data_IF_935277338526
#
_entry.id   IF_935277338526
#
_cell.length_a   1.000
_cell.length_b   1.000
_cell.length_c   1.000
_cell.angle_alpha   90.00
_cell.angle_beta   90.00
_cell.angle_gamma   90.00
#
_symmetry.space_group_name_H-M   'P 1'
#
loop_
_entity.id
_entity.type
_entity.pdbx_description
1 polymer ?
#
# COMPACT_ATOMS: atom_id res chain seq x y z
N UNK A 1 9.87 1.47 -2.79
CA UNK A 1 9.46 3.40 -3.27
C UNK A 1 8.33 2.94 -3.87
N UNK A 2 7.12 3.93 -3.80
CA UNK A 2 6.33 4.33 -4.63
C UNK A 2 5.50 5.77 -4.47
N UNK A 3 5.29 6.05 -5.74
CA UNK A 3 4.96 7.72 -6.30
C UNK A 3 3.42 7.54 -6.74
N UNK A 4 2.41 8.34 -6.38
CA UNK A 4 1.24 8.64 -6.85
C UNK A 4 1.07 9.60 -7.08
N UNK A 5 0.64 10.53 -8.34
CA UNK A 5 -0.25 11.89 -8.33
C UNK A 5 -1.68 11.52 -8.60
N UNK A 6 -2.12 12.46 -7.54
CA UNK A 6 -3.90 12.24 -7.45
C UNK A 6 -4.32 13.33 -8.20
N UNK A 7 -5.71 13.41 -8.54
CA UNK A 7 -6.91 14.34 -8.91
C UNK A 7 -6.73 15.89 -8.60
N UNK A 8 -5.80 16.47 -7.15
CA UNK A 8 -6.16 17.37 -7.09
C UNK A 8 -4.07 17.99 -6.70
N UNK A 9 -3.33 17.87 -7.84
CA UNK A 9 -1.54 18.10 -8.14
C UNK A 9 -1.38 17.95 -7.26
N UNK A 10 -1.51 16.82 -6.12
CA UNK A 10 -0.85 16.38 -4.75
C UNK A 10 -0.10 14.94 -5.12
N UNK A 11 1.31 14.42 -5.11
CA UNK A 11 1.76 13.50 -4.78
C UNK A 11 1.55 12.59 -3.57
N UNK A 12 1.28 11.90 -3.05
CA UNK A 12 2.10 10.58 -2.23
C UNK A 12 3.33 9.94 -2.63
N UNK A 13 3.93 9.69 -2.07
CA UNK A 13 5.33 9.24 -1.94
C UNK A 13 5.09 8.40 -0.81
N UNK A 14 5.67 6.95 -0.57
CA UNK A 14 6.10 6.24 0.36
C UNK A 14 6.72 5.00 0.32
N UNK A 15 7.47 4.78 1.34
CA UNK A 15 8.47 3.65 0.96
C UNK A 15 8.70 2.96 2.14
N UNK A 16 9.22 1.23 2.30
CA UNK A 16 8.87 0.62 3.15
C UNK A 16 9.67 1.04 4.67
N UNK A 17 9.40 0.63 6.05
CA UNK A 17 9.57 1.04 6.79
C UNK A 17 10.63 0.56 8.24
N UNK A 18 11.33 -0.37 7.00
CA UNK A 18 12.76 -1.31 7.67
C UNK A 18 13.75 -1.24 7.20
N UNK A 19 13.89 0.22 6.57
CA UNK A 19 15.28 0.83 5.94
C UNK A 19 15.71 1.62 7.07
N UNK A 20 15.26 1.64 8.53
CA UNK A 20 15.53 2.75 9.19
C UNK A 20 15.15 4.44 9.52
N UNK A 21 15.54 5.05 10.22
CA UNK A 21 14.85 6.51 9.92
C UNK A 21 14.54 7.40 8.95
N UNK A 22 13.99 7.83 8.64
CA UNK A 22 13.81 8.92 7.50
C UNK A 22 14.11 10.31 7.50
N UNK A 23 14.67 11.48 7.46
CA UNK A 23 14.43 12.91 7.39
C UNK A 23 13.99 13.63 7.73
N UNK A 24 12.70 13.23 7.98
CA UNK A 24 11.29 14.11 8.43
C UNK A 24 10.55 13.13 9.37
N UNK A 25 10.67 14.33 10.39
CA UNK A 25 9.64 13.62 11.65
C UNK A 25 8.18 13.87 11.27
N UNK A 26 7.43 12.69 11.86
CA UNK A 26 6.35 12.80 12.30
C UNK A 26 5.52 13.98 13.08
N UNK A 27 3.99 14.15 12.74
CA UNK A 27 3.47 15.32 13.53
C UNK A 27 3.05 15.25 14.80
N UNK A 28 3.15 16.07 15.90
CA UNK A 28 2.30 15.75 16.95
C UNK A 28 3.58 14.64 17.82
N UNK A 29 4.26 14.30 17.78
CA UNK A 29 5.05 13.27 18.69
C UNK A 29 4.73 12.50 18.57
N UNK A 30 4.19 12.20 17.28
CA UNK A 30 3.90 10.49 16.60
C UNK A 30 4.98 9.65 16.61
N UNK A 31 5.25 8.21 17.13
CA UNK A 31 5.83 7.22 17.29
C UNK A 31 5.04 6.31 16.65
N UNK A 32 5.95 5.48 15.50
CA UNK A 32 5.88 4.15 15.78
C UNK A 32 6.25 3.20 16.15
N UNK A 33 6.01 2.04 16.79
CA UNK A 33 6.13 1.27 17.73
C UNK A 33 6.06 0.08 16.82
N UNK A 34 6.89 -0.21 15.56
CA UNK A 34 6.84 -1.49 14.71
C UNK A 34 7.53 -3.06 15.82
N UNK A 35 6.57 -3.23 16.84
CA UNK A 35 7.17 -4.58 16.90
C UNK A 35 7.72 -5.72 15.96
N UNK A 36 7.25 -5.72 14.72
CA UNK A 36 7.32 -6.53 13.76
C UNK A 36 8.23 -6.17 13.06
N UNK A 37 8.99 -4.77 12.78
CA UNK A 37 10.40 -5.04 12.03
C UNK A 37 10.81 -4.93 12.55
N UNK A 38 11.70 -6.01 11.93
CA UNK A 38 13.13 -6.93 12.34
C UNK A 38 14.13 -5.70 12.44
N UNK A 39 14.03 -4.57 11.80
CA UNK A 39 15.41 -3.83 11.67
C UNK A 39 14.85 -2.54 13.05
N UNK A 40 13.73 -1.81 12.90
CA UNK A 40 12.92 -1.24 13.88
C UNK A 40 12.74 -1.70 15.00
N UNK A 41 13.56 -2.37 15.98
CA UNK A 41 13.41 -2.69 17.44
C UNK A 41 13.31 -1.48 18.50
N UNK A 42 13.13 -0.05 17.83
CA UNK A 42 12.94 0.68 18.49
C UNK A 42 12.33 2.03 17.79
N UNK A 43 11.73 3.35 19.01
CA UNK A 43 10.83 3.98 18.45
C UNK A 43 11.01 4.72 17.23
N UNK A 44 10.34 4.65 16.29
CA UNK A 44 10.37 5.24 14.91
C UNK A 44 9.21 6.63 14.95
N UNK A 45 10.31 7.59 15.37
CA UNK A 45 9.52 9.13 15.26
C UNK A 45 9.53 9.97 13.66
N UNK A 46 9.85 9.09 12.89
CA UNK A 46 10.27 9.71 11.25
C UNK A 46 9.19 9.18 10.71
N UNK A 47 8.50 9.74 9.06
CA UNK A 47 7.93 9.36 8.32
C UNK A 47 8.68 8.32 7.04
N UNK A 48 7.78 7.38 6.88
CA UNK A 48 7.70 6.35 5.49
C UNK A 48 7.11 6.98 4.62
N UNK A 49 6.13 8.15 4.73
CA UNK A 49 5.11 8.50 3.66
C UNK A 49 4.65 10.12 3.98
N UNK A 50 4.87 10.82 2.59
CA UNK A 50 4.48 11.66 2.38
C UNK A 50 3.44 12.23 1.70
N UNK A 51 2.93 13.11 1.21
CA UNK A 51 1.96 13.85 0.51
C UNK A 51 2.57 15.46 -0.19
N UNK A 52 2.85 15.28 -1.18
CA UNK A 52 3.39 16.74 -1.79
C UNK A 52 2.61 17.24 -2.73
N UNK A 53 2.26 18.92 -1.92
CA UNK A 53 1.71 19.85 -2.50
C UNK A 53 2.60 20.33 -3.84
N UNK A 54 2.02 20.17 -5.27
CA UNK A 54 2.93 20.88 -6.47
C UNK A 54 2.57 22.38 -6.03
N UNK A 55 1.36 22.77 -6.19
CA UNK A 55 1.43 23.74 -5.80
C UNK A 55 2.08 24.97 -5.00
N UNK A 56 2.34 24.39 -3.88
CA UNK A 56 2.87 25.19 -2.48
C UNK A 56 3.93 24.97 -2.27
N UNK A 57 4.59 23.96 -3.15
CA UNK A 57 5.71 23.23 -2.71
C UNK A 57 6.10 22.60 -0.95
N UNK A 58 4.96 21.88 -0.97
CA UNK A 58 5.11 21.67 0.90
C UNK A 58 4.93 20.03 1.04
N UNK A 59 5.51 20.01 1.97
CA UNK A 59 5.38 18.63 2.73
C UNK A 59 4.46 18.34 3.84
N UNK A 60 3.94 17.57 3.69
CA UNK A 60 2.88 16.93 4.92
C UNK A 60 3.28 15.19 5.15
N UNK A 61 3.92 15.18 6.24
CA UNK A 61 4.13 13.60 6.66
C UNK A 61 3.06 13.07 7.13
N UNK A 62 2.83 11.88 6.62
CA UNK A 62 2.12 10.82 6.96
C UNK A 62 2.60 9.67 7.47
N UNK A 63 1.52 9.14 7.97
CA UNK A 63 1.86 7.62 8.72
C UNK A 63 1.34 6.60 8.24
N UNK A 64 2.76 5.74 7.82
CA UNK A 64 2.34 4.43 7.51
C UNK A 64 2.58 3.35 8.20
N UNK A 65 2.02 2.52 8.98
CA UNK A 65 2.08 1.65 10.09
C UNK A 65 2.95 0.25 9.39
N UNK A 66 2.22 -0.24 8.98
CA UNK A 66 3.02 -1.53 7.79
C UNK A 66 3.72 -1.00 6.43
N UNK A 67 4.38 -2.31 6.52
CA UNK A 67 5.30 -2.13 5.61
C UNK A 67 4.54 -2.53 4.38
N UNK A 68 5.00 -1.57 3.02
CA UNK A 68 4.15 -1.16 1.82
C UNK A 68 5.24 -1.99 0.57
N UNK A 69 6.66 -2.24 1.06
CA UNK A 69 7.64 -2.90 0.22
C UNK A 69 7.08 -3.54 -0.76
N UNK A 70 7.45 -3.65 -2.35
CA UNK A 70 6.91 -4.05 -3.39
C UNK A 70 5.17 -4.30 -3.50
N UNK A 71 4.59 -3.90 -2.42
CA UNK A 71 3.24 -3.42 -2.64
C UNK A 71 2.30 -2.67 -4.19
N UNK A 72 0.84 -2.37 -3.87
CA UNK A 72 0.70 -2.46 -5.13
C UNK A 72 -0.43 -1.51 -5.24
N UNK A 73 -1.12 -0.80 -5.98
CA UNK A 73 -2.50 0.05 -5.77
C UNK A 73 -3.08 0.95 -6.86
N UNK A 74 -3.99 1.42 -6.79
CA UNK A 74 -4.37 2.22 -7.58
C UNK A 74 -5.64 3.41 -7.26
N UNK A 75 -5.35 4.35 -7.49
CA UNK A 75 -5.95 5.65 -7.58
C UNK A 75 -7.86 5.08 -7.97
N UNK A 76 -8.11 5.23 -6.85
CA UNK A 76 -10.13 5.46 -7.29
C UNK A 76 -10.79 6.28 -7.71
N UNK A 77 -12.24 6.47 -8.48
CA UNK A 77 -12.93 7.29 -9.08
C UNK A 77 -12.87 8.89 -8.29
N UNK A 78 -13.13 8.72 -6.87
CA UNK A 78 -13.13 9.97 -6.30
C UNK A 78 -11.75 10.12 -5.86
N UNK A 79 -10.92 9.78 -6.37
CA UNK A 79 -9.50 10.46 -5.86
C UNK A 79 -8.78 9.65 -4.90
N UNK A 80 -9.30 8.51 -3.51
CA UNK A 80 -9.06 7.60 -2.76
C UNK A 80 -7.80 6.90 -3.41
N UNK A 81 -7.09 7.20 -2.98
CA UNK A 81 -6.17 5.81 -3.22
C UNK A 81 -5.94 4.66 -2.28
N UNK A 82 -6.00 3.72 -2.49
CA UNK A 82 -6.25 2.36 -2.26
C UNK A 82 -4.71 1.40 -2.92
N UNK A 83 -3.87 0.79 -1.23
CA UNK A 83 -2.87 0.27 -1.41
C UNK A 83 -2.90 -0.81 -1.11
N UNK A 84 -2.48 -2.05 -1.79
CA UNK A 84 -2.90 -3.31 -1.16
C UNK A 84 -1.81 -3.85 -0.95
N UNK A 85 -0.83 -5.43 0.01
CA UNK A 85 -0.01 -5.88 -0.18
C UNK A 85 1.07 -4.89 0.44
N UNK A 86 2.11 -5.21 0.18
CA UNK A 86 3.61 -5.21 0.86
C UNK A 86 4.62 -6.40 1.44
N UNK A 87 4.91 -5.90 2.31
CA UNK A 87 6.16 -6.90 2.80
C UNK A 87 5.70 -7.15 4.50
N UNK A 88 6.27 -8.45 4.94
CA UNK A 88 5.93 -9.14 6.20
C UNK A 88 4.52 -9.31 6.49
N UNK A 89 4.34 -8.30 7.97
CA UNK A 89 2.77 -8.22 7.93
C UNK A 89 1.93 -7.12 7.54
N UNK A 90 2.40 -6.24 6.40
CA UNK A 90 1.61 -6.05 5.22
C UNK A 90 1.20 -6.40 4.57
N UNK A 91 1.75 -7.67 4.62
CA UNK A 91 1.64 -9.12 2.78
C UNK A 91 -0.08 -9.05 2.59
N UNK A 92 -1.02 -8.91 3.66
CA UNK A 92 -2.16 -8.51 3.27
C UNK A 92 -2.86 -7.22 3.22
N UNK A 93 -2.79 -6.19 4.04
CA UNK A 93 -3.19 -5.53 4.18
C UNK A 93 -3.64 -4.44 3.04
N UNK A 94 -4.86 -3.48 3.45
CA UNK A 94 -5.34 -2.65 2.59
C UNK A 94 -4.83 -1.03 2.92
N UNK A 95 -4.37 -0.34 2.73
CA UNK A 95 -4.05 0.87 3.32
C UNK A 95 -4.94 1.96 1.88
N UNK A 96 -5.87 2.51 2.47
CA UNK A 96 -6.87 3.57 1.95
C UNK A 96 -6.19 5.07 2.83
N UNK A 97 -5.61 5.91 1.68
CA UNK A 97 -5.62 7.17 1.35
C UNK A 97 -6.58 8.08 0.98
N UNK A 98 -6.74 9.56 1.72
CA UNK A 98 -7.69 10.65 0.94
C UNK A 98 -6.87 11.71 1.10
N UNK A 99 -6.70 12.65 0.05
CA UNK A 99 -6.05 13.37 0.11
C UNK A 99 -6.43 14.54 1.06
N UNK A 100 -5.59 15.49 1.44
CA UNK A 100 -5.77 16.29 2.45
C UNK A 100 -6.32 17.77 1.97
N UNK A 101 -7.83 18.07 2.77
CA UNK A 101 -8.18 18.97 1.90
C UNK A 101 -7.22 20.51 2.45
N UNK A 102 -7.28 21.50 1.98
CA UNK A 102 -6.58 22.62 2.24
C UNK A 102 -6.91 23.08 4.16
N UNK A 103 -5.69 22.73 4.39
CA UNK A 103 -5.58 23.31 6.22
C UNK A 103 -6.30 21.93 6.71
N UNK A 104 -6.58 21.01 6.69
CA UNK A 104 -6.72 19.52 7.07
C UNK A 104 -5.47 19.22 7.37
N UNK A 105 -5.62 18.69 9.17
CA UNK A 105 -4.06 17.70 9.40
C UNK A 105 -4.16 16.63 9.55
N UNK A 106 -6.16 15.80 9.38
CA UNK A 106 -6.86 14.50 9.44
C UNK A 106 -7.07 14.33 8.67
N UNK A 107 -5.85 13.84 7.69
CA UNK A 107 -5.95 13.06 6.54
C UNK A 107 -4.08 12.32 6.77
N UNK A 108 -4.59 11.07 7.13
CA UNK A 108 -3.86 9.87 7.61
C UNK A 108 -3.92 8.88 6.53
N UNK A 109 -3.09 7.72 6.35
CA UNK A 109 -3.42 6.52 5.61
C UNK A 109 -4.32 5.42 6.80
N UNK A 110 -5.50 4.99 6.66
CA UNK A 110 -6.66 4.48 7.35
C UNK A 110 -5.48 2.91 6.60
N UNK A 111 -5.17 1.76 7.80
CA UNK A 111 -5.16 0.32 7.40
C UNK A 111 -6.20 -0.66 7.75
N UNK A 112 -6.26 -1.26 7.16
CA UNK A 112 -6.77 -2.54 7.30
C UNK A 112 -6.25 -3.96 7.52
N UNK A 113 -6.16 -4.25 8.58
CA UNK A 113 -4.54 -5.44 8.57
C UNK A 113 -5.76 -6.52 8.14
N UNK A 114 -4.88 -7.52 7.41
CA UNK A 114 -5.41 -9.13 6.93
C UNK A 114 -6.51 -9.00 6.11
N UNK A 115 -6.92 -7.74 5.29
CA UNK A 115 -7.93 -7.95 4.64
C UNK A 115 -8.29 -8.74 3.32
N UNK A 116 -6.27 -9.05 2.34
CA UNK A 116 -6.70 -9.74 1.43
C UNK A 116 -6.41 -11.19 1.94
N UNK A 117 -7.25 -12.18 1.04
CA UNK A 117 -7.36 -13.44 1.26
C UNK A 117 -6.00 -14.00 0.89
N UNK A 118 -5.19 -13.74 0.05
CA UNK A 118 -3.76 -14.18 -0.09
C UNK A 118 -2.51 -13.03 0.12
N UNK A 119 -1.97 -13.13 0.30
CA UNK A 119 -0.20 -12.41 0.69
C UNK A 119 -0.29 -11.64 -1.15
N UNK A 120 0.11 -10.94 -0.88
CA UNK A 120 0.09 -9.97 -2.28
C UNK A 120 1.67 -8.91 -1.90
N UNK A 121 2.22 -9.12 -2.95
CA UNK A 121 3.99 -9.09 -2.63
C UNK A 121 4.73 -8.93 -3.96
N UNK A 122 4.74 -7.68 -4.88
CA UNK A 122 5.01 -7.97 -6.10
C UNK A 122 3.48 -8.30 -6.99
N UNK A 123 2.30 -8.02 -6.37
CA UNK A 123 0.93 -7.97 -6.99
C UNK A 123 0.55 -6.64 -8.34
N UNK A 124 -0.04 -7.10 -9.12
CA UNK A 124 -0.48 -5.96 -9.71
C UNK A 124 -2.19 -5.53 -9.36
N UNK A 125 -1.97 -3.98 -9.16
CA UNK A 125 -3.83 -4.05 -9.38
C UNK A 125 -4.18 -3.27 -10.22
N UNK A 126 -5.94 -3.00 -11.17
CA UNK A 126 -6.01 -1.85 -11.94
C UNK A 126 -7.52 -2.04 -11.61
N UNK A 127 -8.05 -0.82 -11.42
CA UNK A 127 -9.36 -0.67 -11.30
C UNK A 127 -10.16 -1.09 -12.71
N UNK A 128 -10.97 -1.33 -11.66
CA UNK A 128 -12.51 -1.86 -12.76
C UNK A 128 -13.56 -0.54 -12.52
N UNK A 129 -14.56 -0.80 -13.83
CA UNK A 129 -15.64 0.12 -13.86
C UNK A 129 -16.95 0.00 -13.09
N UNK A 130 -16.79 -1.00 -11.89
CA UNK A 130 -17.92 -0.51 -10.85
C UNK A 130 -17.27 -0.46 -9.76
N UNK A 131 -16.20 0.31 -9.68
CA UNK A 131 -15.29 1.05 -8.96
C UNK A 131 -14.68 -0.08 -7.50
N UNK A 132 -14.46 -1.32 -7.82
CA UNK A 132 -13.69 -2.39 -7.31
C UNK A 132 -12.30 -2.21 -8.06
N UNK A 133 -11.22 -3.06 -7.28
CA UNK A 133 -10.19 -2.77 -8.30
C UNK A 133 -9.91 -4.89 -8.17
N UNK A 134 -9.23 -5.43 -9.35
CA UNK A 134 -8.78 -6.91 -9.65
C UNK A 134 -7.18 -6.83 -8.90
N UNK A 135 -7.51 -7.65 -8.07
CA UNK A 135 -5.32 -7.42 -7.91
C UNK A 135 -5.00 -9.11 -8.08
N UNK A 136 -3.62 -9.08 -9.27
CA UNK A 136 -3.78 -10.08 -9.58
C UNK A 136 -2.46 -10.44 -9.38
N UNK A 137 -2.17 -11.52 -8.83
CA UNK A 137 -0.79 -11.97 -8.68
C UNK A 137 -0.02 -11.86 -7.42
N UNK A 138 1.41 -11.56 -7.34
CA UNK A 138 1.74 -11.60 -6.46
C UNK A 138 3.22 -12.69 -6.04
N UNK A 139 4.11 -12.69 -5.84
CA UNK A 139 5.00 -13.72 -5.72
C UNK A 139 4.46 -15.28 -5.29
N UNK A 140 4.65 -16.05 -6.24
CA UNK A 140 4.02 -17.29 -5.72
C UNK A 140 2.11 -17.75 -5.91
N UNK A 141 1.68 -16.16 -5.85
CA UNK A 141 0.25 -16.58 -6.28
C UNK A 141 -0.33 -16.62 -7.61
N UNK A 142 -1.16 -17.79 -7.81
CA UNK A 142 -1.14 -17.90 -9.00
C UNK A 142 -3.21 -17.61 -9.18
N UNK A 143 -3.39 -16.72 -8.61
CA UNK A 143 -4.55 -15.88 -8.34
C UNK A 143 -4.64 -14.43 -8.45
N UNK A 144 -5.94 -14.04 -8.68
CA UNK A 144 -6.71 -12.81 -8.21
C UNK A 144 -7.42 -12.79 -7.38
N UNK A 145 -8.11 -11.70 -6.57
CA UNK A 145 -8.95 -11.40 -5.80
C UNK A 145 -9.54 -10.11 -6.21
N UNK A 146 -10.41 -9.56 -5.87
CA UNK A 146 -11.37 -8.22 -5.68
C UNK A 146 -11.07 -7.00 -4.65
N UNK A 147 -10.85 -6.20 -4.15
CA UNK A 147 -11.17 -4.93 -3.10
C UNK A 147 -12.15 -4.06 -3.77
N UNK A 148 -13.21 -3.27 -3.04
CA UNK A 148 -13.77 -4.07 -1.55
C UNK A 148 -14.20 -5.33 -2.37
N UNK A 149 -14.79 -5.93 -1.48
CA UNK A 149 -15.09 -7.72 -1.84
C UNK A 149 -16.77 -7.53 -1.53
N UNK A 150 -17.42 -8.35 -2.67
CA UNK A 150 -18.93 -8.67 -2.13
C UNK A 150 -18.87 -9.90 -1.45
N UNK A 151 -20.27 -10.32 -0.67
CA UNK A 151 -20.23 -11.49 -0.45
C UNK A 151 -20.31 -12.64 -1.66
N UNK A 152 -20.48 -12.31 -2.74
CA UNK A 152 -20.17 -13.03 -4.32
C UNK A 152 -18.86 -13.42 -4.55
N UNK A 153 -18.18 -11.77 -3.85
CA UNK A 153 -16.54 -11.82 -4.49
C UNK A 153 -15.45 -12.25 -3.53
N UNK A 154 -16.00 -12.40 -1.99
CA UNK A 154 -15.21 -13.20 -1.12
C UNK A 154 -14.49 -14.46 -1.00
N UNK A 155 -13.81 -14.91 -2.68
CA UNK A 155 -12.68 -15.79 -2.44
C UNK A 155 -11.48 -15.49 -3.68
N UNK A 156 -10.75 -16.63 -3.86
CA UNK A 156 -10.06 -15.94 -4.62
C UNK A 156 -9.97 -16.84 -5.79
N UNK A 157 -9.83 -16.48 -7.03
CA UNK A 157 -9.67 -17.04 -8.34
C UNK A 157 -8.78 -17.59 -8.93
N UNK A 158 -8.65 -18.81 -9.66
CA UNK A 158 -7.10 -19.31 -9.98
C UNK A 158 -6.93 -18.83 -11.45
N UNK A 159 -5.61 -18.87 -11.82
CA UNK A 159 -5.28 -18.36 -12.92
C UNK A 159 -3.95 -19.73 -13.10
N UNK A 160 -4.77 -20.48 -13.30
CA UNK A 160 -3.66 -21.60 -13.86
C UNK A 160 -3.05 -21.61 -14.40
N UNK A 161 -3.00 -20.63 -15.36
CA UNK A 161 -1.67 -20.54 -16.94
C UNK A 161 -0.22 -19.38 -16.14
N UNK A 162 -1.30 -19.28 -15.12
CA UNK A 162 0.15 -18.14 -14.19
C UNK A 162 1.17 -19.26 -13.68
N UNK A 163 0.07 -20.72 -13.08
CA UNK A 163 1.62 -21.77 -12.56
C UNK A 163 2.05 -22.71 -13.29
N UNK A 164 1.64 -22.71 -14.83
CA UNK A 164 1.89 -23.69 -15.80
C UNK A 164 3.05 -22.61 -16.27
N UNK A 165 3.16 -21.72 -16.63
CA UNK A 165 4.36 -20.78 -17.03
C UNK A 165 5.31 -20.12 -15.78
N UNK A 166 5.46 -20.51 -14.61
CA UNK A 166 6.18 -20.51 -13.83
C UNK A 166 7.57 -21.25 -13.98
N UNK A 167 8.36 -20.76 -13.99
CA UNK A 167 9.92 -21.29 -13.97
C UNK A 167 10.05 -21.92 -12.25
N UNK A 168 10.32 -23.17 -12.64
CA UNK A 168 10.52 -23.69 -10.88
C UNK A 168 11.91 -23.18 -10.37
N UNK A 169 12.27 -22.95 -9.33
CA UNK A 169 13.71 -22.57 -9.06
C UNK A 169 14.35 -21.67 -9.70
N UNK A 170 13.58 -20.35 -10.34
CA UNK A 170 14.05 -18.93 -10.44
C UNK A 170 13.03 -18.13 -9.56
N UNK A 171 13.54 -17.27 -9.74
CA UNK A 171 13.24 -15.76 -9.33
C UNK A 171 12.55 -14.93 -9.93
N UNK A 172 11.21 -15.73 -10.04
CA UNK A 172 10.55 -14.42 -11.38
C UNK A 172 9.58 -13.14 -11.22
N UNK A 173 9.33 -13.19 -9.64
CA UNK A 173 8.01 -13.20 -8.81
C UNK A 173 6.84 -13.01 -9.70
N UNK A 174 6.70 -14.53 -9.96
CA UNK A 174 5.43 -15.05 -10.45
C UNK A 174 4.47 -15.63 -9.30
#
# INVERSE_FOLDING_TARGET
MHMQLLNNDKVVIFDRTDFGPSNISLANGKCSNDLYDLVSRFIDCTTHSVEYDVATNSVCPLTVLTDVLCSSGSVMPDGTLVQTGGFNVGDRNVRVYKPCSSGSIDCDWQEVINRLLQRRWYATNHILPDSRQIIIGGRRQFNYEFYPKTAATNRVFKLPFLAQTNDPNIENNV
#
